data_IF_266544137744
#
_entry.id   IF_266544137744
#
_cell.length_a   1.000
_cell.length_b   1.000
_cell.length_c   1.000
_cell.angle_alpha   90.00
_cell.angle_beta   90.00
_cell.angle_gamma   90.00
#
_symmetry.space_group_name_H-M   'P 1'
#
loop_
_entity.id
_entity.type
_entity.pdbx_description
1 polymer ?
#
# COMPACT_ATOMS: atom_id res chain seq x y z
N UNK A 1 19.86 4.93 2.27
CA UNK A 1 19.82 3.55 2.09
C UNK A 1 18.34 3.32 1.49
N UNK A 2 18.08 3.05 0.15
CA UNK A 2 16.74 3.37 -0.63
C UNK A 2 15.97 1.92 -0.22
N UNK A 3 15.10 1.96 0.26
CA UNK A 3 14.17 0.90 0.52
C UNK A 3 13.50 0.61 -1.07
N UNK A 4 14.23 -0.43 -0.98
CA UNK A 4 14.09 -1.56 -3.12
C UNK A 4 12.74 -1.01 -3.08
N UNK A 5 11.72 -0.81 -4.11
CA UNK A 5 10.37 -1.18 -4.53
C UNK A 5 9.74 -2.34 -3.87
N UNK A 6 10.84 -3.26 -4.77
CA UNK A 6 9.83 -4.52 -3.81
C UNK A 6 10.07 -4.87 -2.00
N UNK A 7 10.51 -4.87 -1.49
CA UNK A 7 10.48 -4.93 -0.06
C UNK A 7 9.12 -3.99 0.42
N UNK A 8 9.08 -2.89 -0.25
CA UNK A 8 8.52 -2.02 0.05
C UNK A 8 6.93 -2.83 -0.14
N UNK A 9 6.84 -3.41 -1.32
CA UNK A 9 5.78 -3.84 -1.54
C UNK A 9 5.34 -4.95 -1.16
N UNK A 10 6.32 -6.16 -0.66
CA UNK A 10 5.87 -7.54 0.43
C UNK A 10 5.52 -6.87 1.75
N UNK A 11 6.31 -5.52 2.18
CA UNK A 11 5.78 -5.43 3.58
C UNK A 11 4.44 -4.43 3.61
N UNK A 12 4.04 -4.02 1.89
CA UNK A 12 2.65 -3.74 2.15
C UNK A 12 1.68 -4.75 2.37
N UNK A 13 1.53 -5.80 1.47
CA UNK A 13 1.69 -6.62 2.15
C UNK A 13 1.34 -7.63 3.13
N UNK A 14 2.26 -7.67 3.95
CA UNK A 14 2.29 -7.72 4.83
C UNK A 14 1.68 -7.15 6.29
N UNK A 15 1.51 -6.05 6.25
CA UNK A 15 0.92 -4.90 6.70
C UNK A 15 -0.92 -4.73 6.35
N UNK A 16 -1.11 -5.44 4.90
CA UNK A 16 -2.62 -4.99 4.93
C UNK A 16 -3.01 -6.93 5.36
N UNK A 17 -2.14 -7.99 5.15
CA UNK A 17 -2.45 -8.89 5.73
C UNK A 17 -3.15 -8.94 7.28
N UNK A 18 -2.13 -8.02 7.74
CA UNK A 18 -2.42 -8.16 10.01
C UNK A 18 -3.57 -7.20 9.95
N UNK A 19 -3.77 -5.96 9.18
CA UNK A 19 -4.61 -4.97 9.37
C UNK A 19 -5.96 -5.61 8.78
N UNK A 20 -5.85 -6.04 7.82
CA UNK A 20 -6.84 -6.33 6.98
C UNK A 20 -7.39 -5.06 5.69
N UNK A 21 -7.39 -3.99 6.12
CA UNK A 21 -7.66 -2.16 5.87
C UNK A 21 -6.92 -1.86 6.22
N UNK A 22 -6.04 -0.33 5.74
CA UNK A 22 -5.63 0.39 5.40
C UNK A 22 -5.30 1.53 4.56
N UNK A 23 -5.41 2.42 4.73
CA UNK A 23 -5.45 4.20 4.23
C UNK A 23 -3.76 4.12 3.36
N UNK A 24 -3.94 4.64 2.16
CA UNK A 24 -3.02 5.52 1.33
C UNK A 24 -1.72 6.42 2.07
N UNK A 25 -2.55 7.05 3.32
CA UNK A 25 -1.97 7.84 4.07
C UNK A 25 -0.68 7.56 5.34
N UNK A 26 -1.57 6.77 5.80
CA UNK A 26 -1.06 5.60 7.30
C UNK A 26 0.15 4.70 6.45
N UNK A 27 -0.14 4.15 5.01
CA UNK A 27 1.15 3.40 4.76
C UNK A 27 2.46 4.23 4.33
N UNK A 28 2.16 6.13 3.99
CA UNK A 28 2.63 6.69 3.41
C UNK A 28 3.62 7.09 4.47
N UNK A 29 2.73 7.34 5.47
CA UNK A 29 3.75 7.74 6.71
C UNK A 29 4.40 6.53 7.39
N UNK A 30 4.39 5.46 7.49
CA UNK A 30 4.49 4.09 8.24
C UNK A 30 5.81 3.91 7.37
N UNK A 31 5.91 3.87 5.94
CA UNK A 31 7.10 3.65 4.75
C UNK A 31 7.77 4.92 4.67
N UNK A 32 7.68 6.08 5.33
CA UNK A 32 8.11 7.19 5.10
C UNK A 32 7.97 7.81 3.51
N UNK A 33 6.88 7.09 2.89
CA UNK A 33 7.20 7.72 1.44
C UNK A 33 6.17 8.35 0.89
N UNK A 34 5.72 9.00 -0.18
CA UNK A 34 4.49 9.68 -0.67
C UNK A 34 3.55 8.63 -1.28
N UNK A 35 2.38 9.28 -0.76
CA UNK A 35 0.87 8.69 -1.23
C UNK A 35 1.03 8.31 -2.53
N UNK A 36 1.62 9.20 -3.54
CA UNK A 36 1.70 8.49 -4.89
C UNK A 36 2.52 7.55 -5.15
N UNK A 37 3.28 7.06 -4.38
CA UNK A 37 4.41 6.01 -4.56
C UNK A 37 3.51 4.42 -3.68
N UNK A 38 3.18 4.94 -2.78
CA UNK A 38 2.20 3.73 -2.06
C UNK A 38 1.23 3.38 -2.98
N UNK A 39 0.33 4.41 -3.94
CA UNK A 39 -0.14 4.15 -5.01
C UNK A 39 -0.58 3.86 -6.31
N UNK A 40 1.30 4.02 -6.70
CA UNK A 40 1.91 3.03 -7.71
C UNK A 40 1.88 1.08 -7.21
N UNK A 41 2.80 1.40 -5.94
CA UNK A 41 2.90 0.03 -5.65
C UNK A 41 1.50 -0.81 -5.47
N UNK A 42 0.92 -0.32 -4.91
CA UNK A 42 -0.90 -0.76 -4.83
C UNK A 42 -1.10 -1.24 -5.80
N UNK A 43 -1.26 -0.14 -7.03
CA UNK A 43 -1.48 -0.66 -8.38
C UNK A 43 -0.95 -1.78 -8.83
N UNK A 44 0.83 -2.08 -8.66
CA UNK A 44 1.17 -2.97 -9.24
C UNK A 44 0.94 -4.32 -8.30
N UNK A 45 0.90 -4.17 -6.92
CA UNK A 45 0.41 -5.24 -6.13
C UNK A 45 -1.23 -6.00 -6.35
N UNK A 46 -2.42 -4.78 -7.35
CA UNK A 46 -3.54 -5.87 -7.48
C UNK A 46 -3.69 -6.18 -8.66
N UNK A 47 -2.67 -6.15 -9.60
CA UNK A 47 -2.36 -6.88 -10.66
C UNK A 47 -2.06 -8.31 -10.72
N UNK A 48 -1.48 -8.71 -9.28
CA UNK A 48 -0.64 -9.74 -8.90
C UNK A 48 -1.92 -10.46 -7.72
N UNK A 49 -2.36 -9.70 -6.96
CA UNK A 49 -3.02 -10.08 -5.71
C UNK A 49 -3.95 -9.20 -5.45
N UNK A 50 -5.01 -10.33 -5.05
CA UNK A 50 -6.47 -9.87 -4.56
C UNK A 50 -6.87 -8.51 -3.26
N UNK A 51 -5.78 -7.92 -4.01
CA UNK A 51 -6.29 -5.79 -3.00
C UNK A 51 -7.44 -5.19 -4.05
N UNK A 52 -8.25 -4.81 -2.87
CA UNK A 52 -8.94 -3.90 -3.43
C UNK A 52 -8.83 -2.62 -3.01
N UNK A 53 -9.10 -1.59 -4.15
CA UNK A 53 -8.85 0.14 -3.72
C UNK A 53 -10.16 0.66 -3.75
N UNK A 54 -10.67 0.58 -2.24
CA UNK A 54 -12.40 1.67 -2.47
C UNK A 54 -12.24 2.94 -2.50
N UNK A 55 -12.11 3.21 -3.27
CA UNK A 55 -12.48 4.80 -4.26
C UNK A 55 -13.46 6.00 -2.98
N UNK A 56 -13.28 5.60 -2.01
CA UNK A 56 -14.21 6.87 -0.77
C UNK A 56 -13.04 8.33 -1.00
N UNK A 57 -14.04 8.84 0.00
CA UNK A 57 -13.27 10.37 0.07
C UNK A 57 -12.32 10.40 1.28
N UNK A 58 -11.54 9.30 1.90
CA UNK A 58 -10.72 8.77 2.48
C UNK A 58 -9.82 7.38 2.20
N UNK A 59 -9.93 6.93 0.77
CA UNK A 59 -9.13 6.19 -0.14
C UNK A 59 -8.76 4.54 1.08
N UNK A 60 -9.47 3.81 0.89
CA UNK A 60 -9.61 2.58 1.69
C UNK A 60 -8.83 1.46 0.80
N UNK A 61 -7.62 0.35 1.42
CA UNK A 61 -7.26 -0.15 0.73
C UNK A 61 -7.52 -2.12 1.52
N UNK A 62 -7.97 -2.79 0.95
CA UNK A 62 -8.78 -4.12 1.39
C UNK A 62 -8.29 -5.22 0.75
#
# INVERSE_FOLDING_TARGET
MDMNPWERRQKILEVLCLRRHDTYRNLAHEFNVSTGTIRRDIVVLTCSYPVETVKGHHGVIR
#
